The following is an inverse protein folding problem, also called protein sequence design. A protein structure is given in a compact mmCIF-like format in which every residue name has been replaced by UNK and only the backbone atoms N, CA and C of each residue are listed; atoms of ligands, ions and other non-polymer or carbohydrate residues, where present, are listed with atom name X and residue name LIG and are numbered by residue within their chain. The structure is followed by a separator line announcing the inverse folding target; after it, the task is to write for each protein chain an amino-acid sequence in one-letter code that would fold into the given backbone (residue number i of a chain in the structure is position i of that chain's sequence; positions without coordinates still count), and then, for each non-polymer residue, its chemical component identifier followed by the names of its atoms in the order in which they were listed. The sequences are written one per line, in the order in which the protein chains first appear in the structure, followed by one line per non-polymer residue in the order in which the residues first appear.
data_IF_024186463531
#
_entry.id   IF_024186463531
#
_cell.length_a   1.000
_cell.length_b   1.000
_cell.length_c   1.000
_cell.angle_alpha   90.00
_cell.angle_beta   90.00
_cell.angle_gamma   90.00
#
_symmetry.space_group_name_H-M   'P 1'
#
loop_
_entity.id
_entity.type
_entity.pdbx_description
1 polymer ?
#
# COMPACT_ATOMS: atom_id res chain seq x y z
N UNK A 1 15.41 0.86 -4.07
CA UNK A 1 14.52 0.14 -5.05
C UNK A 1 12.92 0.14 -3.94
N UNK A 2 12.76 1.67 -3.17
CA UNK A 2 11.36 1.91 -2.55
C UNK A 2 10.39 2.13 -3.31
N UNK A 3 10.77 3.15 -4.21
CA UNK A 3 9.77 4.25 -4.92
C UNK A 3 8.98 2.80 -6.16
N UNK A 4 9.16 1.42 -6.30
CA UNK A 4 8.49 1.26 -6.76
C UNK A 4 7.28 0.49 -6.37
N UNK A 5 7.01 0.68 -5.11
CA UNK A 5 5.72 0.00 -4.26
C UNK A 5 4.47 1.17 -4.52
N UNK A 6 5.11 1.77 -4.09
CA UNK A 6 3.80 3.35 -4.56
C UNK A 6 3.26 3.27 -5.89
N UNK A 7 4.29 3.11 -6.89
CA UNK A 7 4.47 3.39 -8.30
C UNK A 7 3.25 2.22 -8.92
N UNK A 8 3.64 0.61 -8.44
CA UNK A 8 3.03 -0.25 -8.81
C UNK A 8 1.14 -0.28 -7.82
N UNK A 9 1.00 0.57 -6.50
CA UNK A 9 -0.11 0.67 -6.30
C UNK A 9 -0.92 1.66 -7.01
N UNK A 10 -0.48 2.74 -7.37
CA UNK A 10 -0.70 3.83 -8.00
C UNK A 10 -1.20 2.93 -10.10
N UNK A 11 -0.44 2.16 -10.22
CA UNK A 11 -0.73 1.70 -11.88
C UNK A 11 -1.85 0.39 -11.22
N UNK A 12 -1.89 -0.34 -9.88
CA UNK A 12 -2.86 -1.59 -9.68
C UNK A 12 -4.12 -1.16 -8.83
N UNK A 13 -5.03 -0.49 -9.87
CA UNK A 13 -6.73 0.08 -8.98
C UNK A 13 -7.67 -0.86 -9.11
N UNK A 14 -8.27 -0.86 -7.66
CA UNK A 14 -9.40 -2.07 -7.82
C UNK A 14 -10.57 -0.76 -7.90
N UNK A 15 -11.63 -0.85 -8.44
CA UNK A 15 -12.96 -0.34 -8.19
C UNK A 15 -13.76 -0.76 -6.88
N UNK A 16 -14.24 -0.17 -6.18
CA UNK A 16 -15.01 0.16 -4.76
C UNK A 16 -16.19 -1.01 -5.35
N UNK A 17 -16.63 -0.82 -6.21
CA UNK A 17 -17.49 -1.81 -6.57
C UNK A 17 -17.47 -3.41 -6.89
N UNK A 18 -16.12 -3.79 -6.65
CA UNK A 18 -15.65 -5.15 -6.31
C UNK A 18 -16.12 -5.63 -5.02
N UNK A 19 -15.65 -4.64 -3.90
CA UNK A 19 -16.62 -5.32 -2.82
C UNK A 19 -17.42 -5.09 -2.50
N UNK A 20 -18.43 -4.13 -3.05
CA UNK A 20 -19.92 -4.52 -2.88
C UNK A 20 -20.76 -5.71 -3.83
N UNK A 21 -19.86 -5.85 -4.35
CA UNK A 21 -20.18 -7.56 -5.31
C UNK A 21 -19.67 -8.59 -4.29
N UNK A 22 -19.12 -8.51 -2.98
CA UNK A 22 -18.59 -9.76 -2.52
C UNK A 22 -17.59 -10.61 -3.08
N UNK A 23 -16.89 -9.52 -3.36
CA UNK A 23 -15.32 -9.80 -3.87
C UNK A 23 -13.85 -9.56 -2.86
N UNK A 24 -14.08 -9.28 -1.81
CA UNK A 24 -13.61 -8.52 -0.63
C UNK A 24 -12.75 -10.04 -0.21
N UNK A 25 -12.96 -11.15 -0.26
CA UNK A 25 -11.55 -12.14 -0.07
C UNK A 25 -10.82 -12.00 -1.08
N UNK A 26 -10.84 -12.37 -2.68
CA UNK A 26 -10.07 -11.88 -3.36
C UNK A 26 -9.53 -11.30 -3.76
N UNK A 27 -9.32 -9.97 -3.41
CA UNK A 27 -8.96 -8.69 -3.37
C UNK A 27 -7.72 -8.80 -2.09
N UNK A 28 -7.97 -9.39 -0.89
CA UNK A 28 -7.33 -9.42 0.06
C UNK A 28 -6.02 -10.38 -0.48
N UNK A 29 -6.96 -11.30 -1.18
CA UNK A 29 -5.68 -12.29 -1.33
C UNK A 29 -4.71 -11.83 -2.42
N UNK A 30 -5.34 -11.21 -3.37
CA UNK A 30 -4.64 -10.08 -4.21
C UNK A 30 -3.19 -9.72 -3.83
N UNK A 31 -3.80 -8.73 -2.64
CA UNK A 31 -3.05 -7.74 -2.07
C UNK A 31 -1.90 -8.41 -0.95
N UNK A 32 -2.06 -9.54 -0.75
CA UNK A 32 -1.13 -10.61 -0.49
C UNK A 32 -0.37 -10.85 -0.46
N UNK A 33 -0.66 -11.40 -2.33
CA UNK A 33 0.29 -12.39 -3.34
C UNK A 33 1.23 -10.63 -4.10
N UNK A 34 0.12 -9.85 -4.44
CA UNK A 34 0.90 -8.73 -4.98
C UNK A 34 1.18 -7.46 -5.04
N UNK A 35 0.91 -7.67 -3.34
CA UNK A 35 1.26 -6.29 -2.78
C UNK A 35 0.07 -5.21 -2.86
N UNK A 36 0.85 -3.87 -2.55
CA UNK A 36 -0.55 -2.42 -2.39
C UNK A 36 -1.39 -2.45 -3.55
N UNK A 37 -2.40 -2.20 -3.21
CA UNK A 37 -3.18 -1.97 -4.45
C UNK A 37 -4.14 -0.20 -3.93
N UNK A 38 -4.43 0.67 -4.79
CA UNK A 38 -5.26 1.63 -4.72
C UNK A 38 -7.10 1.39 -5.40
N UNK A 39 -7.57 1.40 -4.15
CA UNK A 39 -8.79 1.83 -4.68
C UNK A 39 -9.70 2.93 -4.89
N UNK A 40 -10.43 2.50 -5.90
CA UNK A 40 -11.01 3.90 -6.96
C UNK A 40 -12.76 4.07 -6.39
N UNK A 41 -12.97 5.29 -6.41
CA UNK A 41 -14.19 5.59 -6.15
C UNK A 41 -14.92 6.70 -7.51
N UNK A 42 -15.70 6.96 -8.17
CA UNK A 42 -16.17 7.44 -8.56
C UNK A 42 -15.29 8.00 -9.51
N UNK A 43 -13.91 7.22 -10.47
CA UNK A 43 -13.19 7.66 -10.85
C UNK A 43 -11.41 8.68 -9.76
N UNK A 44 -12.21 8.48 -8.28
CA UNK A 44 -11.20 9.13 -7.28
C UNK A 44 -10.20 8.20 -7.13
N UNK A 45 -9.43 8.13 -6.31
CA UNK A 45 -8.89 7.54 -5.19
C UNK A 45 -9.38 7.81 -4.24
N UNK A 46 -9.42 6.39 -3.41
CA UNK A 46 -10.59 6.42 -1.78
C UNK A 46 -9.12 6.10 -1.25
N UNK A 47 -8.89 5.14 -0.65
CA UNK A 47 -7.37 4.23 -0.11
C UNK A 47 -6.45 4.04 -1.12
N UNK A 48 -5.70 3.36 0.12
CA UNK A 48 -4.66 2.13 -0.34
C UNK A 48 -4.96 0.76 1.01
N UNK A 49 -4.74 -0.03 -0.03
CA UNK A 49 -4.86 -1.56 0.50
C UNK A 49 -3.26 -2.08 0.57
N UNK A 50 -2.66 -2.19 1.75
CA UNK A 50 -1.56 -2.99 2.18
C UNK A 50 -1.93 -4.30 2.92
N UNK A 51 -1.11 -5.37 2.62
CA UNK A 51 -1.03 -6.24 4.18
C UNK A 51 -0.59 -5.59 5.29
N UNK A 52 -0.85 -6.27 6.71
CA UNK A 52 -0.32 -5.53 7.79
C UNK A 52 1.23 -5.78 7.95
N UNK A 53 1.65 -6.71 7.43
CA UNK A 53 2.82 -7.15 7.45
C UNK A 53 4.08 -5.94 6.84
N UNK A 54 3.17 -5.61 5.55
CA UNK A 54 3.69 -4.49 4.49
C UNK A 54 3.49 -3.29 5.40
N UNK A 55 2.51 -3.00 5.53
CA UNK A 55 2.81 -1.77 6.69
C UNK A 55 3.55 -1.44 8.03
N UNK A 56 3.42 -2.76 8.49
CA UNK A 56 4.50 -2.76 9.69
C UNK A 56 6.11 -2.22 9.06
N UNK A 57 6.69 -3.27 8.14
CA UNK A 57 7.79 -2.64 7.43
C UNK A 57 8.14 -1.31 7.10
N UNK A 58 7.14 -1.06 6.37
CA UNK A 58 7.02 0.45 5.77
C UNK A 58 7.70 1.97 7.09
N UNK A 59 6.55 1.15 8.05
CA UNK A 59 6.91 2.03 9.49
C UNK A 59 8.13 1.61 9.90
N UNK A 60 8.71 0.79 10.04
CA UNK A 60 10.07 0.66 10.76
C UNK A 60 10.98 0.99 9.75
N UNK A 61 10.96 0.93 8.67
CA UNK A 61 11.62 1.51 7.50
C UNK A 61 11.82 3.40 7.38
N UNK A 62 10.68 3.96 7.78
CA UNK A 62 10.71 5.12 8.15
C UNK A 62 11.58 5.60 9.08
N UNK A 63 10.75 4.62 10.51
CA UNK A 63 11.86 4.86 11.67
C UNK A 63 13.13 5.24 11.61
N UNK A 64 13.56 4.06 10.91
CA UNK A 64 15.15 3.78 10.87
C UNK A 64 15.71 4.97 9.93
N UNK A 65 15.32 5.31 8.92
CA UNK A 65 15.58 6.29 8.19
C UNK A 65 16.16 7.76 9.25
N UNK A 66 14.86 8.16 9.75
CA UNK A 66 14.54 9.33 10.53
C UNK A 66 15.63 9.05 12.21
N UNK A 67 16.13 8.04 12.09
CA UNK A 67 17.26 7.80 13.50
C UNK A 67 18.26 8.08 12.75
N UNK A 68 19.05 7.76 11.45
CA UNK A 68 19.86 7.44 10.94
C UNK A 68 20.20 9.17 10.55
N UNK A 69 19.21 9.93 9.88
CA UNK A 69 19.41 11.35 9.76
C UNK A 69 19.60 11.97 11.12
N UNK A 70 19.17 11.27 12.07
CA UNK A 70 19.53 12.46 13.57
C UNK A 70 20.51 11.82 14.36
N UNK A 71 20.95 10.97 13.61
CA UNK A 71 22.69 10.42 13.98
C UNK A 71 23.38 11.50 13.09
N UNK A 72 23.35 11.47 11.54
CA UNK A 72 24.18 12.21 10.74
C UNK A 72 24.31 13.92 11.21
N UNK A 73 23.14 13.97 11.67
CA UNK A 73 22.99 15.42 12.04
C UNK A 73 23.80 15.69 13.34
N UNK A 74 23.97 15.22 14.26
CA UNK A 74 25.12 15.25 15.24
C UNK A 74 26.68 14.80 15.17
#
# INVERSE_FOLDING_TARGET
MHMNLIRGAIENTIPISLFNRGLAGKIFEEVKRHGAKVVMKNNTPECVLLSPEEYIRLLDEVNDARLLNTAVRR
#
